data_IF_170512409716
#
_entry.id   IF_170512409716
#
_cell.length_a   1.000
_cell.length_b   1.000
_cell.length_c   1.000
_cell.angle_alpha   90.00
_cell.angle_beta   90.00
_cell.angle_gamma   90.00
#
_symmetry.space_group_name_H-M   'P 1'
#
loop_
_entity.id
_entity.type
_entity.pdbx_description
1 polymer ?
#
# COMPACT_ATOMS: atom_id res chain seq x y z
N UNK A 1 -2.26 -5.51 -38.65
CA UNK A 1 -2.66 -4.47 -37.73
C UNK A 1 -2.65 -2.91 -38.40
N UNK A 2 -1.65 -2.96 -39.27
CA UNK A 2 -1.15 -1.62 -39.99
C UNK A 2 -2.33 -1.09 -41.29
N UNK A 3 -2.66 -2.13 -41.51
CA UNK A 3 -3.76 -2.10 -42.78
C UNK A 3 -5.49 -1.25 -42.14
N UNK A 4 -5.60 -2.05 -40.76
CA UNK A 4 -6.74 -1.70 -40.07
C UNK A 4 -6.64 -0.17 -39.49
N UNK A 5 -5.66 -0.11 -39.35
CA UNK A 5 -5.50 1.54 -39.11
C UNK A 5 -5.26 2.91 -40.04
N UNK A 6 -5.45 2.28 -41.42
CA UNK A 6 -5.11 3.42 -42.58
C UNK A 6 -6.86 2.95 -42.56
N UNK A 7 -7.57 2.50 -42.78
CA UNK A 7 -9.25 1.73 -42.82
C UNK A 7 -10.06 2.72 -42.49
N UNK A 8 -9.47 2.86 -40.60
CA UNK A 8 -9.46 3.64 -39.87
C UNK A 8 -9.51 5.23 -40.07
N UNK A 9 -8.44 5.15 -40.60
CA UNK A 9 -8.06 6.84 -41.00
C UNK A 9 -8.87 7.45 -42.22
N UNK A 10 -9.41 6.76 -43.23
CA UNK A 10 -9.82 6.86 -44.69
C UNK A 10 -11.71 7.00 -44.35
N UNK A 11 -12.03 6.23 -43.00
CA UNK A 11 -13.29 6.06 -42.55
C UNK A 11 -13.74 7.64 -42.08
N UNK A 12 -12.70 8.45 -41.87
CA UNK A 12 -13.22 9.61 -41.30
C UNK A 12 -14.12 9.48 -39.82
N UNK A 13 -14.04 8.16 -39.08
CA UNK A 13 -14.99 7.57 -37.88
C UNK A 13 -14.24 8.38 -36.89
N UNK A 14 -14.29 9.37 -35.99
CA UNK A 14 -13.71 9.59 -34.73
C UNK A 14 -13.86 8.49 -33.83
N UNK A 15 -13.01 7.77 -33.29
CA UNK A 15 -12.85 6.62 -32.49
C UNK A 15 -12.49 7.05 -31.15
N UNK A 16 -13.07 8.07 -31.14
CA UNK A 16 -12.90 8.51 -29.64
C UNK A 16 -13.70 7.42 -28.92
N UNK A 17 -13.45 6.73 -28.11
CA UNK A 17 -13.95 5.39 -27.32
C UNK A 17 -14.66 6.32 -26.32
N UNK A 18 -15.94 6.46 -25.71
CA UNK A 18 -16.42 7.26 -25.14
C UNK A 18 -15.52 7.33 -23.43
N UNK A 19 -14.63 8.37 -23.00
CA UNK A 19 -14.24 7.86 -21.73
C UNK A 19 -15.09 7.25 -20.57
N UNK A 20 -14.45 6.31 -19.87
CA UNK A 20 -15.22 5.91 -18.98
C UNK A 20 -15.49 7.28 -18.24
N UNK A 21 -16.87 7.13 -17.51
CA UNK A 21 -17.18 8.11 -16.45
C UNK A 21 -16.54 7.62 -15.15
N UNK A 22 -15.16 7.99 -14.64
CA UNK A 22 -14.39 7.92 -13.68
C UNK A 22 -14.96 8.85 -12.58
N UNK A 23 -14.91 8.67 -11.02
CA UNK A 23 -14.97 9.45 -10.21
C UNK A 23 -13.90 10.27 -10.16
N UNK A 24 -14.37 11.72 -9.47
CA UNK A 24 -13.66 12.43 -9.87
C UNK A 24 -11.73 12.50 -9.00
N UNK A 25 -11.18 13.55 -9.69
CA UNK A 25 -9.72 13.33 -9.33
C UNK A 25 -9.72 14.27 -7.80
N UNK A 26 -9.33 12.51 -6.94
CA UNK A 26 -9.30 12.87 -5.53
C UNK A 26 -7.51 13.52 -5.24
N UNK A 27 -7.25 13.89 -3.85
CA UNK A 27 -6.15 14.56 -3.81
C UNK A 27 -5.28 13.36 -2.73
N UNK A 28 -4.09 12.99 -3.37
CA UNK A 28 -2.80 11.82 -2.47
C UNK A 28 -2.52 13.75 -1.45
N UNK A 29 -2.14 13.27 -0.22
CA UNK A 29 -2.05 14.39 1.13
C UNK A 29 -0.40 13.95 1.41
N UNK A 30 -0.03 13.05 1.23
CA UNK A 30 0.97 12.37 1.71
C UNK A 30 1.59 10.47 1.67
N UNK A 31 2.64 10.16 2.15
CA UNK A 31 2.48 8.69 2.58
C UNK A 31 2.25 8.62 4.14
N UNK A 32 1.46 7.66 4.11
CA UNK A 32 1.20 7.15 5.91
C UNK A 32 2.00 6.28 6.20
N UNK A 33 2.23 4.99 5.59
CA UNK A 33 3.27 4.51 5.60
C UNK A 33 3.91 3.61 4.46
N UNK A 34 5.27 3.49 4.74
CA UNK A 34 6.18 2.45 4.30
C UNK A 34 6.53 1.31 4.63
N UNK A 35 6.02 0.07 4.32
CA UNK A 35 6.24 -1.35 4.83
C UNK A 35 7.30 -1.59 3.80
N UNK A 36 8.47 -2.59 4.64
CA UNK A 36 9.34 -3.35 3.66
C UNK A 36 9.06 -4.94 4.24
N UNK A 37 9.45 -5.75 3.28
CA UNK A 37 9.53 -6.73 3.34
C UNK A 37 11.40 -7.26 3.77
N UNK A 38 11.39 -8.06 4.59
CA UNK A 38 12.69 -9.10 4.89
C UNK A 38 12.33 -10.11 5.74
N UNK A 39 13.84 -11.15 5.35
CA UNK A 39 13.52 -12.07 6.36
C UNK A 39 13.67 -11.81 8.23
N UNK A 40 13.58 -13.07 8.74
CA UNK A 40 13.45 -12.87 9.94
C UNK A 40 15.08 -12.65 10.45
N UNK A 41 16.25 -13.32 9.85
CA UNK A 41 17.74 -13.35 9.89
C UNK A 41 17.77 -11.52 9.73
N UNK A 42 17.15 -10.92 8.60
CA UNK A 42 17.98 -9.59 8.27
C UNK A 42 17.10 -8.30 9.09
N UNK A 43 15.94 -8.63 9.89
CA UNK A 43 15.06 -7.94 10.30
C UNK A 43 16.12 -7.33 11.12
N UNK A 44 16.66 -7.72 12.05
CA UNK A 44 17.57 -6.77 13.48
C UNK A 44 18.38 -6.11 12.55
N UNK A 45 18.90 -6.09 11.71
CA UNK A 45 20.04 -5.41 10.72
C UNK A 45 18.88 -3.87 10.43
N UNK A 46 18.23 -4.29 9.64
CA UNK A 46 17.20 -3.29 9.28
C UNK A 46 16.85 -2.45 10.69
N UNK A 47 16.24 -2.84 11.55
CA UNK A 47 15.84 -2.62 13.13
C UNK A 47 16.75 -1.45 13.46
N UNK A 48 18.74 -2.07 13.80
CA UNK A 48 19.67 -1.35 13.91
C UNK A 48 19.55 0.06 13.03
N UNK A 49 19.60 -0.55 11.69
CA UNK A 49 19.67 1.32 10.73
C UNK A 49 18.34 2.28 11.14
N UNK A 50 17.30 1.72 11.18
CA UNK A 50 16.21 2.37 11.71
C UNK A 50 16.32 3.34 13.01
N UNK A 51 16.68 2.39 14.08
CA UNK A 51 17.37 2.94 15.31
C UNK A 51 18.69 3.91 14.96
N UNK A 52 19.53 3.95 14.26
CA UNK A 52 20.67 4.61 14.15
C UNK A 52 19.96 5.98 13.59
N UNK A 53 18.96 5.88 13.01
CA UNK A 53 18.68 7.30 12.09
C UNK A 53 17.30 7.64 13.18
N UNK A 54 17.10 7.12 14.41
CA UNK A 54 16.20 7.54 15.07
C UNK A 54 14.75 7.48 15.56
N UNK A 55 14.41 6.63 14.73
CA UNK A 55 13.49 5.35 14.45
C UNK A 55 13.14 5.19 16.06
N UNK A 56 12.03 4.98 16.68
CA UNK A 56 11.79 3.95 17.32
C UNK A 56 10.37 3.36 17.19
N UNK A 57 11.02 1.63 17.80
CA UNK A 57 10.06 0.82 17.55
C UNK A 57 8.64 0.57 18.68
N UNK A 58 7.69 1.69 17.98
CA UNK A 58 6.25 1.69 18.87
C UNK A 58 5.23 0.41 18.62
N UNK A 59 5.21 -0.41 18.39
CA UNK A 59 4.37 -1.72 18.22
C UNK A 59 4.72 -2.69 17.16
N UNK A 60 3.58 -3.48 18.08
CA UNK A 60 3.87 -4.71 16.59
C UNK A 60 2.17 -5.08 16.48
N UNK A 61 2.02 -5.56 15.16
CA UNK A 61 0.49 -5.92 14.59
C UNK A 61 -0.03 -7.18 15.42
N UNK A 62 -0.96 -6.66 15.52
CA UNK A 62 -1.97 -7.89 16.29
C UNK A 62 -1.91 -9.31 16.18
N UNK A 63 -1.91 -9.41 14.71
CA UNK A 63 -2.35 -10.85 14.25
C UNK A 63 -1.03 -11.14 13.14
N UNK A 64 -0.15 -10.60 12.70
CA UNK A 64 0.89 -10.70 11.43
C UNK A 64 2.51 -10.23 11.92
N UNK A 65 3.36 -11.17 11.83
CA UNK A 65 4.96 -10.55 11.73
C UNK A 65 5.24 -9.39 11.81
N UNK A 66 4.68 -8.19 11.52
CA UNK A 66 4.94 -6.64 11.38
C UNK A 66 5.15 -6.05 12.52
N UNK A 67 6.22 -5.39 12.27
CA UNK A 67 6.76 -4.39 13.90
C UNK A 67 6.35 -3.24 12.70
N UNK A 68 6.10 -1.87 13.67
CA UNK A 68 5.68 -0.72 13.45
C UNK A 68 7.03 0.36 14.58
N UNK A 69 8.00 0.90 13.41
CA UNK A 69 8.51 1.54 13.54
C UNK A 69 8.26 3.25 13.44
N UNK A 70 8.82 4.20 14.11
CA UNK A 70 8.23 5.56 13.97
C UNK A 70 9.24 6.44 14.51
N UNK A 71 8.73 7.78 13.67
CA UNK A 71 9.96 9.35 13.85
C UNK A 71 8.45 10.33 13.77
N UNK A 72 8.69 10.99 14.44
CA UNK A 72 7.28 11.79 14.36
C UNK A 72 6.16 11.76 13.55
N UNK A 73 6.28 11.87 12.28
CA UNK A 73 4.83 11.84 11.47
C UNK A 73 5.56 10.32 10.58
N UNK A 74 6.73 10.39 10.39
CA UNK A 74 7.13 8.54 9.35
C UNK A 74 6.79 7.69 10.22
N UNK A 75 6.15 6.92 9.18
CA UNK A 75 6.30 5.84 9.83
C UNK A 75 6.76 4.37 8.97
N UNK A 76 7.48 3.38 9.54
CA UNK A 76 8.37 2.42 8.70
C UNK A 76 7.48 0.90 9.68
N UNK A 77 7.21 0.11 8.22
CA UNK A 77 6.46 -1.18 8.73
C UNK A 77 7.49 -2.22 8.10
N UNK A 78 8.01 -2.95 9.14
CA UNK A 78 9.07 -4.06 8.98
C UNK A 78 8.10 -5.63 8.86
N UNK A 79 8.24 -6.22 7.80
CA UNK A 79 6.86 -7.40 7.86
C UNK A 79 8.40 -8.66 7.23
N UNK A 80 8.35 -9.77 8.14
CA UNK A 80 8.38 -10.94 8.36
C UNK A 80 7.92 -11.88 8.47
N UNK A 81 6.62 -11.76 7.61
CA UNK A 81 5.87 -13.21 7.36
C UNK A 81 6.80 -14.05 6.22
N UNK A 82 6.53 -15.40 6.14
CA UNK A 82 6.51 -16.09 6.01
C UNK A 82 6.09 -16.68 4.83
N UNK A 83 4.94 -16.26 4.48
CA UNK A 83 4.02 -16.48 3.08
C UNK A 83 3.20 -15.13 2.85
N UNK A 84 2.15 -14.84 1.84
CA UNK A 84 1.47 -13.86 1.03
C UNK A 84 2.38 -13.16 0.75
N UNK A 85 1.50 -11.82 0.13
CA UNK A 85 2.94 -11.08 -1.00
C UNK A 85 3.36 -10.40 -0.74
N UNK A 86 3.83 -9.98 0.64
CA UNK A 86 5.38 -9.18 1.47
C UNK A 86 6.02 -10.51 0.94
N UNK A 87 6.04 -11.95 1.79
CA UNK A 87 6.63 -12.91 1.83
C UNK A 87 6.97 -12.97 -0.23
N UNK A 88 6.48 -13.04 -0.66
CA UNK A 88 6.65 -13.60 -2.10
C UNK A 88 7.43 -12.07 -2.67
N UNK A 89 6.85 -11.03 -2.39
CA UNK A 89 7.91 -9.57 -2.70
C UNK A 89 9.44 -9.75 -2.44
N UNK A 90 9.81 -10.42 -1.35
CA UNK A 90 10.92 -11.08 -0.57
C UNK A 90 12.13 -12.08 -1.10
N UNK A 91 10.78 -12.85 -2.15
CA UNK A 91 11.31 -14.33 -2.69
C UNK A 91 12.23 -13.79 -3.73
N UNK A 92 11.32 -12.64 -4.69
CA UNK A 92 11.73 -12.16 -5.96
C UNK A 92 13.08 -10.66 -5.61
N UNK A 93 12.68 -9.89 -4.20
CA UNK A 93 13.55 -8.88 -4.46
C UNK A 93 14.72 -8.80 -3.06
N UNK A 94 14.40 -9.76 -2.33
CA UNK A 94 15.13 -9.79 -0.89
C UNK A 94 14.46 -8.68 -0.20
N UNK A 95 14.91 -8.20 0.99
CA UNK A 95 14.68 -7.04 1.74
C UNK A 95 14.35 -5.46 0.79
N UNK A 96 13.08 -5.30 0.88
CA UNK A 96 13.13 -4.18 -0.23
C UNK A 96 11.62 -3.94 0.14
N UNK A 97 11.25 -2.70 -0.17
CA UNK A 97 9.31 -2.24 0.02
C UNK A 97 8.39 -2.87 -0.99
N UNK A 98 7.79 -3.34 0.01
CA UNK A 98 6.62 -4.16 -0.75
C UNK A 98 5.13 -3.89 -0.80
N UNK A 99 5.13 -2.89 0.19
CA UNK A 99 3.62 -1.44 0.78
C UNK A 99 3.63 -0.75 1.36
N UNK A 100 3.01 0.31 0.56
CA UNK A 100 3.18 1.72 0.21
C UNK A 100 1.46 2.43 0.63
N UNK A 101 1.69 2.78 1.90
CA UNK A 101 0.09 3.53 1.89
C UNK A 101 0.09 4.89 1.90
N UNK A 102 -0.62 5.43 0.65
CA UNK A 102 -1.11 6.88 0.56
C UNK A 102 -2.08 7.61 1.38
N UNK A 103 -2.02 8.24 2.15
CA UNK A 103 -2.93 9.57 2.54
C UNK A 103 -4.05 10.10 1.50
N UNK A 104 -4.99 10.06 1.47
CA UNK A 104 -6.08 10.56 0.39
C UNK A 104 -7.27 11.26 1.60
N UNK A 105 -8.18 11.98 0.38
CA UNK A 105 -9.20 12.48 1.21
C UNK A 105 -10.13 12.04 0.86
N UNK A 106 -10.22 10.51 0.05
CA UNK A 106 -11.37 10.26 -0.33
C UNK A 106 -10.86 8.06 -0.69
N UNK A 107 -10.51 7.20 0.61
CA UNK A 107 -10.07 6.47 -0.22
C UNK A 107 -10.96 5.34 -0.49
N UNK A 108 -12.38 5.37 -0.90
CA UNK A 108 -13.58 5.13 -1.70
C UNK A 108 -13.24 5.45 -2.90
N UNK A 109 -13.70 6.61 -3.05
CA UNK A 109 -13.58 7.52 -4.53
C UNK A 109 -11.86 7.11 -5.10
N UNK A 110 -10.95 7.00 -3.90
CA UNK A 110 -9.93 6.76 -4.88
C UNK A 110 -9.50 4.86 -5.56
N UNK A 111 -9.96 3.91 -4.96
CA UNK A 111 -9.93 2.50 -5.20
C UNK A 111 -11.06 2.26 -6.37
N UNK A 112 -12.22 3.64 -6.67
CA UNK A 112 -12.70 3.11 -7.52
C UNK A 112 -12.37 3.48 -8.82
N UNK A 113 -12.09 4.83 -8.75
CA UNK A 113 -11.50 5.73 -9.57
C UNK A 113 -9.94 4.78 -10.01
N UNK A 114 -9.38 4.15 -9.57
CA UNK A 114 -8.24 3.28 -9.59
C UNK A 114 -8.81 2.35 -10.62
N UNK A 115 -9.91 1.43 -10.09
CA UNK A 115 -10.54 0.25 -10.79
C UNK A 115 -10.95 0.64 -12.08
N UNK A 116 -11.73 1.66 -12.69
CA UNK A 116 -11.87 2.66 -13.36
C UNK A 116 -10.98 2.52 -14.87
N UNK A 117 -9.89 2.85 -13.93
CA UNK A 117 -8.82 2.85 -14.69
C UNK A 117 -7.68 1.48 -14.97
N UNK A 118 -8.42 0.50 -14.45
CA UNK A 118 -8.07 -0.95 -15.12
C UNK A 118 -6.88 -1.14 -13.66
N UNK A 119 -6.66 -0.70 -12.43
CA UNK A 119 -5.70 -1.26 -12.12
C UNK A 119 -6.17 -2.70 -11.27
N UNK A 120 -5.55 -3.08 -10.96
CA UNK A 120 -6.29 -4.59 -10.31
C UNK A 120 -6.38 -4.45 -8.68
N UNK A 121 -7.53 -4.39 -8.30
CA UNK A 121 -8.23 -4.43 -6.56
C UNK A 121 -7.44 -5.34 -5.80
N UNK A 122 -7.32 -5.45 -5.01
CA UNK A 122 -6.69 -6.47 -4.39
C UNK A 122 -7.93 -6.79 -3.16
N UNK A 123 -7.76 -8.22 -3.21
CA UNK A 123 -8.83 -8.55 -1.95
C UNK A 123 -8.07 -8.36 -0.87
N UNK A 124 -8.33 -8.11 0.44
CA UNK A 124 -7.84 -8.15 1.57
C UNK A 124 -7.89 -9.14 2.65
N UNK A 125 -7.37 -10.24 2.79
CA UNK A 125 -7.57 -11.37 3.70
C UNK A 125 -7.54 -11.12 5.23
N UNK A 126 -7.79 -9.76 5.71
CA UNK A 126 -7.77 -9.05 6.99
C UNK A 126 -8.83 -9.98 8.07
N UNK A 127 -8.57 -10.11 9.34
CA UNK A 127 -9.09 -10.83 10.56
C UNK A 127 -10.79 -9.75 10.82
N UNK A 128 -11.72 -10.69 11.30
CA UNK A 128 -12.61 -9.31 11.14
C UNK A 128 -12.33 -8.50 12.84
N UNK A 129 -11.70 -8.36 13.33
CA UNK A 129 -10.96 -7.38 13.96
C UNK A 129 -10.11 -6.15 13.57
N UNK A 130 -9.46 -6.41 12.67
CA UNK A 130 -8.34 -5.85 11.26
C UNK A 130 -8.87 -5.16 10.96
N UNK A 131 -7.90 -3.68 10.44
CA UNK A 131 -9.18 -2.54 9.16
C UNK A 131 -8.65 -2.84 8.22
N UNK A 132 -9.52 -3.35 7.04
CA UNK A 132 -10.16 -3.46 5.70
C UNK A 132 -9.38 -1.89 5.16
N UNK A 133 -7.98 -2.35 4.38
CA UNK A 133 -7.58 -0.69 4.12
C UNK A 133 -7.52 -1.28 2.48
N UNK A 134 -8.29 -0.26 1.64
CA UNK A 134 -8.68 -0.60 0.18
C UNK A 134 -7.20 -0.48 -0.47
N UNK A 135 -6.97 -1.62 -1.14
CA UNK A 135 -5.23 -1.78 -1.91
C UNK A 135 -5.31 -1.78 -3.40
N UNK A 136 -4.86 -1.71 -4.53
CA UNK A 136 -4.44 -2.02 -5.68
C UNK A 136 -3.24 -2.47 -5.67
N UNK A 137 -2.57 -3.52 -7.05
CA UNK A 137 -1.45 -4.08 -7.37
C UNK A 137 -0.53 -2.59 -7.70
N UNK A 138 0.39 -2.48 -7.42
CA UNK A 138 1.40 -1.29 -8.18
C UNK A 138 2.50 -1.54 -8.92
N UNK A 139 3.03 -0.93 -9.23
CA UNK A 139 3.79 -0.91 -10.14
C UNK A 139 4.97 -2.00 -9.83
N UNK A 140 5.56 -2.80 -10.39
CA UNK A 140 6.86 -3.65 -10.21
C UNK A 140 6.14 -4.99 -8.95
N UNK A 141 4.43 -4.96 -9.00
CA UNK A 141 3.95 -5.95 -8.25
C UNK A 141 3.86 -5.65 -6.34
N UNK A 142 4.62 -4.50 -6.16
CA UNK A 142 4.04 -3.93 -4.68
C UNK A 142 2.70 -3.97 -4.67
N UNK A 143 2.34 -3.25 -3.14
CA UNK A 143 0.92 -3.42 -2.88
C UNK A 143 0.90 -1.36 -2.64
N UNK A 144 -0.34 -0.86 -3.13
CA UNK A 144 -0.65 0.78 -2.58
C UNK A 144 -2.02 0.47 -2.00
N UNK A 145 -2.16 0.98 -1.35
CA UNK A 145 -2.93 1.27 -0.37
C UNK A 145 -3.67 2.50 -0.08
N UNK A 146 -4.89 2.64 0.46
CA UNK A 146 -5.54 4.11 0.52
C UNK A 146 -6.17 4.42 1.58
N UNK A 147 -5.66 5.71 2.88
CA UNK A 147 -5.86 5.98 3.55
C UNK A 147 -6.69 7.22 3.56
N UNK A 148 -7.98 7.29 4.43
CA UNK A 148 -7.99 8.51 4.61
C UNK A 148 -9.27 9.03 6.27
N UNK A 149 -9.16 10.21 6.39
CA UNK A 149 -9.36 10.46 8.00
C UNK A 149 -11.63 10.09 8.07
N UNK A 150 -12.33 9.89 7.26
CA UNK A 150 -13.69 10.21 7.30
C UNK A 150 -13.71 8.58 7.54
N UNK A 151 -13.36 7.85 7.14
CA UNK A 151 -14.24 6.59 6.88
C UNK A 151 -13.43 5.52 8.18
N UNK A 152 -12.82 6.20 9.13
CA UNK A 152 -11.75 5.43 10.57
C UNK A 152 -10.48 4.93 9.71
N UNK A 153 -10.10 4.81 8.56
CA UNK A 153 -8.89 3.97 8.38
C UNK A 153 -7.51 4.85 9.20
N UNK A 154 -7.08 5.74 9.65
CA UNK A 154 -6.28 6.89 9.54
C UNK A 154 -6.38 6.09 11.17
N UNK A 155 -6.80 5.53 11.67
CA UNK A 155 -6.84 4.92 12.91
C UNK A 155 -5.89 3.78 13.07
N UNK A 156 -5.24 3.15 11.84
CA UNK A 156 -4.86 1.86 11.72
C UNK A 156 -3.86 1.36 12.63
N UNK A 157 -3.30 2.55 12.90
CA UNK A 157 -1.91 2.28 14.21
C UNK A 157 -2.78 1.91 15.59
N UNK A 158 -3.61 2.34 16.06
CA UNK A 158 -4.72 2.03 17.14
C UNK A 158 -5.26 0.60 17.29
N UNK A 159 -5.76 0.35 15.93
CA UNK A 159 -6.45 -0.75 15.48
C UNK A 159 -5.65 -1.94 15.44
N UNK A 160 -4.84 -1.99 14.26
CA UNK A 160 -4.03 -3.05 13.85
C UNK A 160 -2.91 -3.34 14.99
N UNK A 161 -2.04 -2.34 15.66
CA UNK A 161 -0.94 -2.60 15.99
C UNK A 161 -1.36 -2.70 17.96
N UNK A 162 -0.39 -3.29 18.46
CA UNK A 162 -0.31 -2.98 20.03
C UNK A 162 1.01 -2.47 20.41
N UNK A 163 0.80 -1.28 21.06
CA UNK A 163 2.13 -0.19 21.64
C UNK A 163 2.85 -1.46 22.22
N UNK A 164 4.39 -1.62 21.75
CA UNK A 164 5.56 -2.02 22.91
C UNK A 164 5.84 -1.18 24.11
N UNK A 165 5.80 -1.61 24.56
CA UNK A 165 6.71 -0.48 26.39
C UNK A 165 8.11 -0.36 25.70
N UNK A 166 8.16 0.66 25.67
CA UNK A 166 9.56 1.96 25.58
C UNK A 166 10.17 1.84 26.77
N UNK A 167 11.24 1.15 27.16
CA UNK A 167 12.11 1.50 28.19
C UNK A 167 12.25 2.59 28.77
N UNK A 168 11.94 3.10 30.16
CA UNK A 168 12.24 4.69 30.20
C UNK A 168 13.57 5.07 30.36
#
# INVERSE_FOLDING_TARGET
>A
LLALMDDVRRSGADMRLPAPELPARGSCLGIEFVEFTTSEAEASDLAAFLSMMGFVHVGNHVSKRVAHWRQNGINILINTEDSGPAHSAYEVHGTSVCDIALRVDDATSAIERARGLGAEVMETNERKDELKIPAIRGVGGGILRFIDAATGLANWREVDFRPVETPA
#
